data_IF_687273927301
#
_entry.id   IF_687273927301
#
_cell.length_a   1.000
_cell.length_b   1.000
_cell.length_c   1.000
_cell.angle_alpha   90.00
_cell.angle_beta   90.00
_cell.angle_gamma   90.00
#
_symmetry.space_group_name_H-M   'P 1'
#
loop_
_entity.id
_entity.type
_entity.pdbx_description
1 polymer ?
#
# COMPACT_ATOMS: atom_id res chain seq x y z
N UNK A 1 12.23 -4.37 -6.78
CA UNK A 1 12.41 -3.53 -5.92
C UNK A 1 11.46 -3.32 -5.23
N UNK A 2 11.80 -3.02 -3.71
CA UNK A 2 11.00 -2.31 -2.65
C UNK A 2 11.13 -1.78 -2.03
N UNK A 3 10.01 -0.82 -1.04
CA UNK A 3 10.05 -0.31 0.03
C UNK A 3 10.42 0.14 1.28
N UNK A 4 11.89 0.12 1.58
CA UNK A 4 12.58 -0.02 2.52
C UNK A 4 11.88 0.13 3.79
N UNK A 5 12.04 -0.94 4.69
CA UNK A 5 11.65 -1.08 5.81
C UNK A 5 9.67 -1.60 6.03
N UNK A 6 9.67 -1.87 4.56
CA UNK A 6 7.83 -2.38 4.11
C UNK A 6 7.57 -3.53 4.39
N UNK A 7 6.57 -4.35 4.65
CA UNK A 7 5.91 -5.77 4.53
C UNK A 7 6.24 -6.06 2.88
N UNK A 8 6.54 -5.71 1.84
CA UNK A 8 6.73 -5.79 1.01
C UNK A 8 8.13 -6.85 0.85
N UNK A 9 9.29 -5.50 1.64
CA UNK A 9 10.19 -5.81 1.67
C UNK A 9 10.86 -7.70 2.45
N UNK A 10 9.93 -7.60 3.28
CA UNK A 10 10.19 -8.75 3.96
C UNK A 10 9.33 -10.33 3.60
N UNK A 11 8.53 -9.72 2.83
CA UNK A 11 7.51 -10.66 1.93
C UNK A 11 8.49 -11.10 0.74
N UNK A 12 8.92 -10.08 0.10
CA UNK A 12 10.01 -10.16 -1.29
C UNK A 12 11.62 -11.22 -0.82
N UNK A 13 12.37 -10.89 0.51
CA UNK A 13 12.81 -11.78 0.75
C UNK A 13 12.62 -13.75 1.28
N UNK A 14 11.57 -13.41 1.62
CA UNK A 14 11.04 -14.84 2.22
C UNK A 14 10.53 -15.34 1.00
N UNK A 15 9.72 -14.85 -0.03
CA UNK A 15 9.46 -16.09 -1.18
C UNK A 15 10.24 -15.66 -2.65
N UNK A 16 10.75 -14.79 -2.54
CA UNK A 16 11.91 -14.82 -3.81
C UNK A 16 13.38 -14.96 -3.62
N UNK A 17 14.23 -16.05 -2.87
CA UNK A 17 14.91 -15.65 -1.98
C UNK A 17 16.11 -16.02 -2.78
N UNK A 18 16.36 -16.18 -4.26
CA UNK A 18 17.18 -16.27 -4.92
C UNK A 18 17.27 -14.38 -5.35
N UNK A 19 16.22 -13.89 -5.92
CA UNK A 19 16.07 -12.15 -6.59
C UNK A 19 17.11 -11.13 -5.69
N UNK A 20 17.56 -10.58 -6.44
CA UNK A 20 18.72 -9.01 -5.86
C UNK A 20 17.55 -8.31 -5.82
N UNK A 21 17.41 -7.85 -3.90
CA UNK A 21 16.83 -6.93 -3.64
C UNK A 21 17.40 -5.49 -3.43
N UNK A 22 16.47 -4.84 -4.30
CA UNK A 22 17.00 -3.55 -4.22
C UNK A 22 16.15 -2.75 -3.11
N UNK A 23 16.39 -2.29 -2.20
CA UNK A 23 15.31 -1.15 -1.58
C UNK A 23 15.35 0.47 -1.33
N UNK A 24 14.12 0.97 -1.63
CA UNK A 24 14.16 2.21 -2.06
C UNK A 24 13.21 2.58 -0.77
N UNK A 25 13.88 4.45 -0.38
CA UNK A 25 13.51 5.27 0.59
C UNK A 25 11.85 5.93 -0.76
N UNK A 26 10.88 5.98 -0.18
CA UNK A 26 10.40 6.87 -0.55
C UNK A 26 8.84 5.98 -0.24
N UNK A 27 7.73 6.43 -1.29
CA UNK A 27 6.62 5.79 -1.56
C UNK A 27 6.38 4.73 -2.66
N UNK A 28 5.04 4.29 -3.04
CA UNK A 28 4.73 3.58 -3.95
C UNK A 28 5.57 3.88 -5.41
N UNK A 29 5.04 5.28 -5.81
CA UNK A 29 5.76 5.72 -6.93
C UNK A 29 7.20 5.87 -7.31
N UNK A 30 7.67 5.77 -6.07
CA UNK A 30 9.26 5.28 -6.52
C UNK A 30 9.76 3.80 -7.19
N UNK A 31 8.71 2.64 -7.03
CA UNK A 31 9.02 1.43 -7.26
C UNK A 31 8.65 1.37 -8.71
N UNK A 32 7.50 1.74 -8.98
CA UNK A 32 7.14 2.69 -10.40
C UNK A 32 7.83 3.22 -11.51
N UNK A 33 8.69 4.30 -10.83
CA UNK A 33 9.80 4.66 -11.51
C UNK A 33 10.98 3.70 -11.49
N UNK A 34 11.15 3.79 -10.42
CA UNK A 34 12.33 2.58 -10.88
C UNK A 34 12.54 1.16 -12.07
N UNK A 35 11.13 0.56 -11.64
CA UNK A 35 10.82 0.19 -12.55
C UNK A 35 10.78 -0.05 -14.20
N UNK A 36 9.96 1.31 -14.57
CA UNK A 36 9.85 2.20 -15.95
C UNK A 36 11.65 2.60 -16.32
N UNK A 37 12.58 3.01 -15.09
CA UNK A 37 14.03 3.35 -15.18
C UNK A 37 14.93 2.36 -15.88
N UNK A 38 14.27 1.02 -15.60
CA UNK A 38 15.38 -0.24 -15.96
C UNK A 38 16.06 -0.56 -14.55
N UNK A 39 15.97 0.18 -13.63
CA UNK A 39 16.29 0.12 -12.15
C UNK A 39 16.42 -1.16 -11.14
N UNK A 40 15.15 -2.25 -12.29
CA UNK A 40 14.63 -3.35 -11.20
C UNK A 40 13.76 -4.22 -12.24
N UNK A 41 13.73 -5.52 -12.36
CA UNK A 41 12.68 -5.99 -13.26
C UNK A 41 11.46 -6.24 -12.73
N UNK A 42 11.24 -5.91 -11.74
CA UNK A 42 10.14 -6.53 -10.67
C UNK A 42 9.24 -5.35 -9.30
N UNK A 43 8.60 -4.95 -9.07
CA UNK A 43 8.17 -4.26 -8.20
C UNK A 43 7.12 -4.77 -7.19
N UNK A 44 8.16 -5.02 -5.56
CA UNK A 44 6.56 -5.62 -5.00
C UNK A 44 6.35 -4.50 -3.67
N UNK A 45 4.66 -4.58 -3.91
CA UNK A 45 4.34 -3.13 -3.01
C UNK A 45 2.69 -3.81 -2.86
N UNK A 46 2.35 -2.96 -1.73
CA UNK A 46 0.16 -3.69 -1.39
C UNK A 46 -0.14 -2.98 -2.73
N UNK A 47 -1.26 -3.85 -3.43
CA UNK A 47 -1.93 -3.57 -4.32
C UNK A 47 -2.92 -1.98 -4.30
N UNK A 48 -3.18 -1.56 -3.32
CA UNK A 48 -4.11 0.34 -3.06
C UNK A 48 -2.98 0.72 -3.60
N UNK A 49 -1.87 0.76 -3.01
CA UNK A 49 -0.78 1.83 -3.16
C UNK A 49 -0.54 1.76 -4.69
N UNK A 50 -0.84 0.60 -5.41
CA UNK A 50 0.07 0.17 -6.85
C UNK A 50 -1.56 0.71 -7.81
N UNK A 51 -2.59 0.40 -7.69
CA UNK A 51 -3.13 0.82 -7.71
C UNK A 51 -3.92 2.75 -8.13
N UNK A 52 -3.47 3.16 -7.33
CA UNK A 52 -4.04 4.78 -7.11
C UNK A 52 -2.79 5.44 -8.00
N UNK A 53 -1.92 4.88 -8.17
CA UNK A 53 -0.22 5.42 -8.85
C UNK A 53 -0.57 5.08 -10.37
N UNK A 54 -0.53 3.83 -10.74
CA UNK A 54 -0.74 3.34 -12.37
C UNK A 54 -0.94 4.38 -13.41
N UNK A 55 -2.79 5.12 -12.94
CA UNK A 55 -2.96 6.04 -13.53
C UNK A 55 -2.12 7.38 -13.85
N UNK A 56 -1.29 7.70 -13.35
CA UNK A 56 0.19 8.54 -13.29
C UNK A 56 1.06 8.18 -14.51
N UNK A 57 1.26 6.94 -14.98
CA UNK A 57 1.86 6.54 -15.98
C UNK A 57 1.18 6.21 -17.40
N UNK A 58 2.50 6.49 -18.33
CA UNK A 58 1.82 6.25 -19.63
C UNK A 58 1.04 4.66 -20.01
N UNK A 59 -0.25 4.56 -20.37
CA UNK A 59 -1.19 3.19 -20.70
C UNK A 59 -0.23 1.99 -20.96
N UNK A 60 -0.65 1.15 -20.59
CA UNK A 60 0.28 -0.81 -20.44
C UNK A 60 1.66 -0.37 -20.14
N UNK A 61 2.35 0.57 -19.64
CA UNK A 61 3.70 0.68 -19.67
C UNK A 61 3.85 -0.48 -17.99
N UNK A 62 2.79 -0.35 -17.25
CA UNK A 62 3.00 -1.39 -16.26
C UNK A 62 2.06 -1.65 -15.57
N UNK A 63 1.90 -3.22 -15.73
CA UNK A 63 1.20 -4.05 -14.94
C UNK A 63 0.70 -4.37 -13.49
N UNK A 64 -0.18 -4.53 -12.31
CA UNK A 64 -0.36 -5.29 -11.76
C UNK A 64 -0.13 -6.89 -12.16
N UNK A 65 0.43 -7.64 -11.33
CA UNK A 65 0.70 -8.77 -11.12
C UNK A 65 -0.84 -9.65 -10.94
N UNK A 66 -1.36 -10.73 -11.42
CA UNK A 66 -2.73 -11.44 -10.62
C UNK A 66 -2.46 -12.17 -9.62
N UNK A 67 -1.37 -12.56 -8.96
CA UNK A 67 -0.71 -13.41 -8.16
C UNK A 67 -0.22 -13.06 -7.34
N UNK A 68 -0.59 -12.87 -6.13
CA UNK A 68 -0.10 -11.95 -4.65
C UNK A 68 1.10 -12.50 -4.38
N UNK A 69 2.38 -12.14 -3.79
CA UNK A 69 2.86 -12.78 -2.70
C UNK A 69 2.72 -12.83 -1.53
N UNK A 70 3.07 -14.04 -1.70
CA UNK A 70 1.85 -14.65 -0.06
C UNK A 70 0.55 -14.89 -0.29
N UNK A 71 -0.32 -15.33 0.97
CA UNK A 71 -1.48 -15.02 1.17
C UNK A 71 -2.40 -13.79 1.81
N UNK A 72 -1.30 -13.48 2.84
CA UNK A 72 -1.37 -12.74 4.09
C UNK A 72 -2.13 -11.23 3.81
N UNK A 73 -3.31 -10.94 4.44
CA UNK A 73 -4.52 -10.31 4.30
C UNK A 73 -4.09 -9.18 5.41
N UNK A 74 -2.44 -8.38 5.55
CA UNK A 74 -1.83 -7.94 6.66
C UNK A 74 -3.27 -6.73 7.07
N UNK A 75 -3.40 -6.72 8.34
CA UNK A 75 -4.54 -5.70 9.00
C UNK A 75 -3.65 -4.61 8.90
N UNK A 76 -4.39 -2.81 7.62
CA UNK A 76 -3.63 -1.70 8.37
C UNK A 76 -4.48 -1.37 9.32
N UNK A 77 -3.39 -0.44 10.01
CA UNK A 77 -3.74 -0.27 11.55
C UNK A 77 -3.04 1.00 11.30
N UNK A 78 -3.82 1.42 12.51
CA UNK A 78 -3.19 2.99 12.99
C UNK A 78 -2.00 2.99 14.36
N UNK A 79 -0.63 2.95 14.02
CA UNK A 79 0.58 2.56 14.82
C UNK A 79 0.14 4.22 15.99
N UNK A 80 0.74 3.61 17.33
CA UNK A 80 0.48 4.50 18.43
C UNK A 80 1.76 3.97 19.41
N UNK A 81 2.26 5.36 20.24
CA UNK A 81 3.39 5.20 20.88
C UNK A 81 3.19 3.86 21.79
N UNK A 82 3.96 2.75 22.61
CA UNK A 82 3.37 2.24 23.29
C UNK A 82 2.78 2.22 24.54
N UNK A 83 3.42 3.55 25.07
CA UNK A 83 2.82 4.51 26.64
C UNK A 83 1.17 4.75 26.50
N UNK A 84 1.02 5.01 25.30
CA UNK A 84 -0.35 5.71 24.62
C UNK A 84 -1.48 5.31 24.68
N UNK A 85 -1.74 4.24 26.03
CA UNK A 85 -2.81 3.34 26.04
C UNK A 85 -4.02 3.64 25.43
N UNK A 86 -4.26 4.92 26.20
CA UNK A 86 -5.70 6.10 26.16
C UNK A 86 -6.05 6.38 24.81
N UNK A 87 -4.78 6.75 23.97
CA UNK A 87 -4.89 6.93 22.62
C UNK A 87 -5.33 6.11 21.31
N UNK A 88 -4.81 4.56 21.95
CA UNK A 88 -5.27 3.22 21.31
C UNK A 88 -6.40 3.21 21.29
N UNK A 89 -6.95 3.15 22.45
CA UNK A 89 -8.72 2.86 23.04
C UNK A 89 -9.24 3.61 22.12
N UNK A 90 -9.05 4.71 22.00
CA UNK A 90 -10.03 6.44 21.56
C UNK A 90 -9.75 5.89 19.42
N UNK A 91 -8.56 5.81 19.52
CA UNK A 91 -8.76 5.65 18.01
C UNK A 91 -9.40 3.96 17.70
N UNK A 92 -9.21 3.04 18.61
CA UNK A 92 -10.05 2.04 18.24
C UNK A 92 -11.80 1.90 17.92
N UNK A 93 -11.84 2.92 19.61
CA UNK A 93 -13.49 3.28 19.78
C UNK A 93 -14.14 3.89 18.34
N UNK A 94 -13.17 5.28 17.66
CA UNK A 94 -13.55 5.43 16.98
C UNK A 94 -13.73 4.77 15.46
N UNK A 95 -12.87 4.23 15.28
CA UNK A 95 -13.37 3.41 14.37
C UNK A 95 -14.60 1.94 14.38
N UNK A 96 -14.85 1.97 15.27
CA UNK A 96 -15.65 0.41 15.89
C UNK A 96 -17.23 2.09 15.67
N UNK A 97 -17.21 2.66 15.98
CA UNK A 97 -18.08 3.64 15.77
C UNK A 97 -18.31 4.29 14.64
N UNK A 98 -17.55 4.88 13.82
CA UNK A 98 -17.49 4.47 12.17
C UNK A 98 -17.79 3.55 11.22
N UNK A 99 -17.44 2.25 11.69
CA UNK A 99 -18.02 0.95 11.29
C UNK A 99 -19.63 0.97 11.24
N UNK A 100 -20.03 1.57 12.03
CA UNK A 100 -21.37 1.22 12.95
C UNK A 100 -22.62 2.08 12.24
N UNK A 101 -21.99 3.12 11.99
CA UNK A 101 -22.90 3.98 11.16
C UNK A 101 -22.36 3.94 9.98
N UNK A 102 -21.97 3.47 9.28
CA UNK A 102 -21.66 2.82 7.57
C UNK A 102 -20.45 4.22 6.92
N UNK A 103 -20.20 5.19 7.89
CA UNK A 103 -18.98 6.17 7.82
C UNK A 103 -18.12 5.86 6.81
N UNK A 104 -17.53 5.09 7.59
CA UNK A 104 -16.28 3.86 7.22
C UNK A 104 -16.58 3.65 5.40
N UNK A 105 -17.18 2.63 5.31
CA UNK A 105 -17.59 2.20 3.76
C UNK A 105 -17.52 3.41 2.76
N UNK A 106 -18.08 4.22 2.98
CA UNK A 106 -18.08 6.05 2.54
C UNK A 106 -16.91 6.22 2.08
N UNK A 107 -16.21 6.56 3.20
CA UNK A 107 -14.95 6.88 3.33
C UNK A 107 -13.81 5.93 2.41
N UNK A 108 -13.96 4.56 2.47
CA UNK A 108 -13.28 3.41 1.68
C UNK A 108 -13.64 3.68 0.21
N UNK A 109 -15.01 4.22 -0.14
CA UNK A 109 -15.51 3.84 -1.49
C UNK A 109 -14.95 5.00 -2.06
N UNK A 110 -15.11 6.23 -1.51
CA UNK A 110 -14.59 7.67 -2.24
C UNK A 110 -12.95 7.78 -2.32
N UNK A 111 -12.47 7.43 -1.46
CA UNK A 111 -10.77 7.54 -1.60
C UNK A 111 -10.29 6.17 -1.70
N UNK A 112 -10.86 5.17 -1.95
CA UNK A 112 -10.18 4.06 -2.12
C UNK A 112 -10.49 3.17 -3.78
N UNK A 113 -11.61 3.44 -4.20
CA UNK A 113 -12.42 2.66 -4.70
C UNK A 113 -12.48 3.77 -5.90
N UNK A 114 -12.62 4.75 -5.41
CA UNK A 114 -13.04 5.80 -6.63
C UNK A 114 -11.95 6.77 -6.64
N UNK A 115 -11.71 7.26 -8.39
CA UNK A 115 -10.79 8.68 -8.24
C UNK A 115 -11.38 10.12 -8.42
N UNK A 116 -12.60 9.93 -7.84
CA UNK A 116 -13.38 11.33 -8.43
C UNK A 116 -12.78 12.22 -7.19
N UNK A 117 -11.96 12.18 -6.06
CA UNK A 117 -11.55 12.80 -5.40
C UNK A 117 -10.39 13.78 -5.73
N UNK A 118 -9.59 13.09 -6.98
CA UNK A 118 -8.75 13.80 -7.71
C UNK A 118 -8.92 15.11 -8.41
N UNK A 119 -9.99 15.29 -8.28
CA UNK A 119 -11.00 16.14 -9.23
C UNK A 119 -11.16 17.49 -8.58
N UNK A 120 -11.39 17.17 -7.13
CA UNK A 120 -11.58 18.16 -5.83
C UNK A 120 -10.55 18.24 -5.27
N UNK A 121 -9.20 17.88 -5.16
CA UNK A 121 -8.14 17.79 -4.57
C UNK A 121 -6.85 17.42 -5.39
#
# INVERSE_FOLDING_TARGET
GVLLGSTGEVIAKKYLPKAKIKSYKGGGRMIVQALLAGHVDAGVNDDLAVLTVLPDYPYKSVRLLKERLGQGKDALSFAVRHESVNLLQWVNLYFSTVRSNGEYDKNISYWLKGIQWKKEH
#
